data_IF_768651873068
#
_entry.id   IF_768651873068
#
_cell.length_a   1.000
_cell.length_b   1.000
_cell.length_c   1.000
_cell.angle_alpha   90.00
_cell.angle_beta   90.00
_cell.angle_gamma   90.00
#
_symmetry.space_group_name_H-M   'P 1'
#
loop_
_entity.id
_entity.type
_entity.pdbx_description
1 polymer ?
#
# COMPACT_ATOMS: atom_id res chain seq x y z
N UNK A 1 51.60 19.88 -4.36
CA UNK A 1 50.64 20.26 -4.17
C UNK A 1 50.59 20.25 -2.37
N UNK A 2 50.32 21.10 -1.93
CA UNK A 2 50.97 21.61 -0.65
C UNK A 2 49.98 21.72 -0.01
N UNK A 3 49.32 21.16 1.45
CA UNK A 3 48.37 21.22 1.89
C UNK A 3 47.31 21.77 2.30
N UNK A 4 48.00 23.46 2.12
CA UNK A 4 47.77 25.19 2.13
C UNK A 4 46.72 24.94 0.85
N UNK A 5 47.44 24.69 -0.34
CA UNK A 5 46.44 24.64 -1.39
C UNK A 5 45.02 23.99 -1.63
N UNK A 6 45.24 22.60 -1.01
CA UNK A 6 43.49 21.88 -0.09
C UNK A 6 43.10 22.41 0.43
N UNK A 7 43.41 23.59 1.02
CA UNK A 7 42.68 24.17 2.59
C UNK A 7 41.87 24.97 2.02
N UNK A 8 42.40 25.71 1.02
CA UNK A 8 42.00 27.35 0.18
C UNK A 8 41.31 26.95 -0.84
N UNK A 9 41.23 25.39 -1.34
CA UNK A 9 40.43 25.13 -2.65
C UNK A 9 39.08 24.58 -2.24
N UNK A 10 39.31 23.99 -0.49
CA UNK A 10 37.73 23.79 -0.25
C UNK A 10 37.25 24.60 0.69
N UNK A 11 37.80 25.62 0.98
CA UNK A 11 37.23 26.99 1.50
C UNK A 11 36.60 27.51 0.54
N UNK A 12 37.23 28.06 -0.79
CA UNK A 12 36.45 28.80 -1.49
C UNK A 12 35.42 27.88 -2.41
N UNK A 13 34.85 26.62 -2.06
CA UNK A 13 33.79 25.89 -2.50
C UNK A 13 32.76 26.02 -1.16
N UNK A 14 33.11 25.96 -0.29
CA UNK A 14 31.96 26.33 0.59
C UNK A 14 31.18 27.89 0.86
N UNK A 15 32.48 28.99 0.80
CA UNK A 15 31.61 30.35 0.44
C UNK A 15 30.81 30.62 -0.94
N UNK A 16 30.89 29.71 -2.10
CA UNK A 16 29.70 29.77 -3.13
C UNK A 16 28.53 29.28 -2.73
N UNK A 17 28.03 28.42 -2.06
CA UNK A 17 26.76 27.77 -1.41
C UNK A 17 26.00 28.85 -1.48
N UNK A 18 25.02 29.67 -2.11
CA UNK A 18 24.06 30.51 -2.54
C UNK A 18 22.94 29.74 -1.03
N UNK A 19 22.87 30.59 0.52
CA UNK A 19 21.67 29.60 1.28
C UNK A 19 20.50 28.97 0.56
N UNK A 20 20.20 27.99 0.78
CA UNK A 20 18.74 27.68 -0.01
C UNK A 20 17.67 28.41 0.52
N UNK A 21 16.95 28.94 -0.73
CA UNK A 21 15.71 29.66 -0.77
C UNK A 21 14.91 29.38 0.66
N UNK A 22 14.67 30.63 1.50
CA UNK A 22 14.23 29.86 2.65
C UNK A 22 12.79 29.72 2.30
N UNK A 23 12.29 28.26 2.96
CA UNK A 23 10.87 27.56 2.56
C UNK A 23 9.63 28.06 3.43
N UNK A 24 9.36 29.48 2.58
CA UNK A 24 8.33 29.75 3.59
C UNK A 24 6.94 28.63 4.01
N UNK A 25 6.89 28.45 5.04
CA UNK A 25 6.39 27.21 5.55
C UNK A 25 4.72 27.64 5.61
N UNK A 26 4.25 28.67 5.41
CA UNK A 26 2.84 29.25 5.37
C UNK A 26 2.21 28.46 3.79
N UNK A 27 3.62 29.24 3.09
CA UNK A 27 3.15 28.49 1.43
C UNK A 27 3.23 26.51 1.14
N UNK A 28 4.13 26.46 2.03
CA UNK A 28 3.88 24.70 1.74
C UNK A 28 2.42 24.31 2.49
N UNK A 29 2.41 24.58 3.51
CA UNK A 29 1.08 24.38 4.32
C UNK A 29 -0.29 24.70 3.41
N UNK A 30 -0.06 25.94 2.54
CA UNK A 30 -0.99 26.55 1.96
C UNK A 30 -1.49 25.16 0.73
N UNK A 31 -0.18 25.23 0.24
CA UNK A 31 -0.07 23.71 -1.16
C UNK A 31 -0.46 22.33 -0.29
N UNK A 32 0.00 22.21 0.76
CA UNK A 32 -0.34 20.83 1.25
C UNK A 32 -1.92 20.44 1.81
N UNK A 33 -2.61 21.98 2.05
CA UNK A 33 -4.00 22.17 2.80
C UNK A 33 -4.93 21.85 1.05
N UNK A 34 -4.41 22.59 0.13
CA UNK A 34 -5.14 22.82 -1.32
C UNK A 34 -4.98 21.47 -2.13
N UNK A 35 -3.55 20.61 -1.83
CA UNK A 35 -4.28 19.44 -2.08
C UNK A 35 -4.80 18.43 -1.58
N UNK A 36 -4.96 18.76 0.06
CA UNK A 36 -5.95 17.91 1.18
C UNK A 36 -7.34 18.45 0.67
N UNK A 37 -7.68 19.20 0.34
CA UNK A 37 -9.13 19.50 -0.05
C UNK A 37 -9.54 19.08 -1.30
N UNK A 38 -8.69 19.05 -2.46
CA UNK A 38 -8.46 18.01 -3.73
C UNK A 38 -9.11 16.91 -3.46
N UNK A 39 -8.49 16.48 -2.81
CA UNK A 39 -8.77 15.09 -2.29
C UNK A 39 -10.36 14.62 -1.71
N UNK A 40 -10.69 15.68 -0.83
CA UNK A 40 -12.10 15.62 -0.09
C UNK A 40 -13.40 15.60 -1.07
N UNK A 41 -12.79 16.62 -2.25
CA UNK A 41 -13.82 16.96 -2.84
C UNK A 41 -14.48 15.90 -3.84
N UNK A 42 -12.98 15.05 -3.86
CA UNK A 42 -12.99 13.87 -4.97
C UNK A 42 -14.75 12.58 -3.64
N UNK A 43 -14.37 12.81 -2.86
CA UNK A 43 -15.19 11.73 -1.92
C UNK A 43 -16.62 12.73 -1.60
N UNK A 44 -17.11 13.82 -2.00
CA UNK A 44 -18.81 14.38 -1.47
C UNK A 44 -19.21 14.79 -3.11
N UNK A 45 -19.84 13.84 -3.41
CA UNK A 45 -20.89 13.81 -4.62
C UNK A 45 -21.55 12.55 -4.40
N UNK A 46 -22.93 12.24 -3.76
CA UNK A 46 -23.98 12.78 -4.26
C UNK A 46 -25.37 12.51 -2.64
N UNK A 47 -26.07 13.56 -2.65
CA UNK A 47 -27.12 13.73 -2.01
C UNK A 47 -28.06 14.82 -1.80
N UNK A 48 -28.77 14.51 -2.70
CA UNK A 48 -30.72 15.13 -2.62
C UNK A 48 -31.22 14.25 -3.48
N UNK A 49 -32.20 13.67 -3.49
CA UNK A 49 -32.88 13.44 -4.03
C UNK A 49 -34.64 13.32 -3.06
N UNK A 50 -35.71 13.74 -2.73
CA UNK A 50 -37.07 13.69 -2.14
C UNK A 50 -37.17 12.50 -2.53
N UNK A 51 -37.76 11.83 -1.13
CA UNK A 51 -38.37 10.73 -1.61
C UNK A 51 -40.05 10.83 -1.01
N UNK A 52 -41.13 10.40 -1.82
CA UNK A 52 -42.13 10.46 -2.22
C UNK A 52 -42.65 9.24 -1.40
N UNK A 53 -43.60 9.46 -0.60
CA UNK A 53 -44.27 8.80 0.59
C UNK A 53 -45.30 7.83 0.08
N UNK A 54 -44.88 6.46 0.60
CA UNK A 54 -46.06 5.03 0.43
C UNK A 54 -45.93 4.08 1.78
N UNK A 55 -47.22 4.29 2.24
CA UNK A 55 -47.48 3.99 3.50
C UNK A 55 -47.16 2.03 3.42
N UNK A 56 -46.87 1.81 5.24
CA UNK A 56 -47.03 0.04 5.62
C UNK A 56 -46.89 0.29 6.80
N UNK A 57 -47.36 0.13 7.94
CA UNK A 57 -47.59 -0.55 9.62
C UNK A 57 -46.74 -1.37 10.11
N UNK A 58 -46.34 -0.76 11.43
CA UNK A 58 -45.61 -1.67 12.59
C UNK A 58 -46.30 -3.44 12.87
N UNK A 59 -45.49 -3.78 13.69
CA UNK A 59 -45.36 -3.29 14.87
C UNK A 59 -44.14 -3.38 16.11
N UNK A 60 -44.55 -3.19 17.34
CA UNK A 60 -43.25 -3.00 18.24
C UNK A 60 -43.20 -4.19 18.97
N UNK A 61 -41.94 -4.44 19.74
CA UNK A 61 -41.40 -4.79 20.58
C UNK A 61 -40.55 -4.22 21.64
N UNK A 62 -40.53 -3.62 22.89
CA UNK A 62 -40.43 -3.49 24.42
C UNK A 62 -40.19 -4.49 25.00
N UNK A 63 -38.45 -4.52 25.67
CA UNK A 63 -38.08 -4.89 26.70
C UNK A 63 -37.08 -4.94 27.15
N UNK A 64 -37.24 -4.17 28.40
CA UNK A 64 -36.10 -4.02 29.26
C UNK A 64 -35.67 -4.92 30.04
N UNK A 65 -34.63 -5.52 30.02
CA UNK A 65 -34.07 -6.65 31.59
C UNK A 65 -32.75 -6.22 32.35
N UNK A 66 -33.10 -5.83 33.63
CA UNK A 66 -32.39 -5.64 34.38
C UNK A 66 -31.89 -6.76 35.36
N UNK A 67 -30.57 -6.97 35.76
CA UNK A 67 -30.09 -7.79 36.66
C UNK A 67 -29.93 -8.84 36.33
N UNK A 68 -28.86 -9.69 37.09
CA UNK A 68 -27.91 -9.48 38.28
C UNK A 68 -26.62 -10.10 38.82
N UNK A 69 -26.18 -10.10 40.08
CA UNK A 69 -24.88 -10.08 40.26
C UNK A 69 -25.41 -11.67 40.71
N UNK A 70 -23.72 -12.16 40.68
CA UNK A 70 -23.92 -13.26 41.86
C UNK A 70 -21.96 -13.20 41.87
N UNK A 71 -21.89 -12.71 43.32
CA UNK A 71 -20.65 -13.35 44.24
C UNK A 71 -21.13 -14.71 44.15
N UNK A 72 -19.37 -15.22 44.47
CA UNK A 72 -18.93 -16.41 44.51
C UNK A 72 -17.40 -16.50 44.94
N UNK A 73 -17.49 -16.76 46.38
CA UNK A 73 -16.48 -16.55 46.98
C UNK A 73 -15.94 -18.00 47.73
N UNK A 74 -14.98 -18.29 48.01
CA UNK A 74 -13.94 -19.34 48.34
C UNK A 74 -12.15 -19.74 48.51
N UNK A 75 -11.77 -18.97 48.67
CA UNK A 75 -10.66 -19.38 49.88
C UNK A 75 -10.01 -20.35 49.85
N UNK A 76 -8.43 -20.77 49.80
CA UNK A 76 -7.59 -20.04 51.11
C UNK A 76 -6.18 -20.64 50.62
N UNK A 77 -5.59 -19.45 51.13
CA UNK A 77 -3.84 -19.74 51.36
C UNK A 77 -3.26 -20.62 51.14
N UNK A 78 -1.83 -19.90 51.01
CA UNK A 78 -0.27 -20.56 50.79
C UNK A 78 0.26 -19.28 50.67
N UNK A 79 1.47 -19.11 51.69
CA UNK A 79 1.75 -18.09 52.03
C UNK A 79 3.42 -18.75 52.25
N UNK A 80 4.30 -18.53 51.71
CA UNK A 80 5.90 -18.61 51.97
C UNK A 80 6.71 -17.38 51.24
N UNK A 81 7.29 -16.71 52.62
CA UNK A 81 8.23 -15.65 52.54
C UNK A 81 9.97 -16.06 52.39
N UNK A 82 10.45 -15.91 51.36
CA UNK A 82 12.02 -15.56 51.25
C UNK A 82 12.37 -14.26 50.34
N UNK A 83 13.00 -13.31 51.03
CA UNK A 83 13.93 -12.23 50.74
C UNK A 83 14.97 -12.01 50.00
N UNK A 84 15.53 -11.15 49.33
CA UNK A 84 15.75 -10.90 47.99
C UNK A 84 16.90 -10.83 47.32
N UNK A 85 17.79 -11.34 46.72
CA UNK A 85 19.06 -11.32 45.91
C UNK A 85 19.40 -10.07 44.78
N UNK A 86 20.48 -9.22 45.25
CA UNK A 86 20.52 -8.43 44.40
C UNK A 86 21.20 -8.71 43.17
N UNK A 87 20.88 -8.38 42.19
CA UNK A 87 21.26 -8.35 40.57
C UNK A 87 21.77 -7.47 39.89
N UNK A 88 22.59 -6.95 39.37
CA UNK A 88 23.22 -5.70 38.68
C UNK A 88 22.02 -5.40 37.46
N UNK A 89 21.62 -4.10 36.99
CA UNK A 89 20.42 -4.03 36.46
C UNK A 89 20.37 -4.89 35.02
N UNK A 90 19.48 -5.35 34.43
CA UNK A 90 19.61 -5.54 33.16
C UNK A 90 19.26 -4.53 32.33
N UNK A 91 19.98 -4.48 31.31
CA UNK A 91 20.11 -3.67 30.31
C UNK A 91 18.93 -3.84 29.31
N UNK A 92 18.22 -2.93 29.13
CA UNK A 92 16.49 -3.43 28.44
C UNK A 92 16.94 -3.64 27.14
N UNK A 93 17.11 -4.99 26.89
CA UNK A 93 16.20 -5.95 25.95
C UNK A 93 15.06 -5.24 25.48
N UNK A 94 14.78 -4.40 24.94
CA UNK A 94 13.79 -4.02 24.23
C UNK A 94 13.20 -5.88 23.47
N UNK A 95 11.90 -6.12 24.03
CA UNK A 95 11.21 -6.97 23.52
C UNK A 95 10.87 -6.45 22.43
N UNK A 96 10.75 -7.25 21.25
CA UNK A 96 10.12 -6.78 20.24
C UNK A 96 8.42 -6.29 20.71
N UNK A 97 8.27 -5.36 20.67
CA UNK A 97 7.05 -4.55 21.22
C UNK A 97 6.00 -5.28 19.83
N UNK A 98 5.15 -5.95 20.23
CA UNK A 98 4.18 -6.77 18.97
C UNK A 98 3.78 -4.76 18.85
N UNK A 99 3.84 -4.98 17.55
CA UNK A 99 3.75 -3.47 16.73
C UNK A 99 2.16 -3.57 17.06
N UNK A 100 1.70 -2.45 17.33
CA UNK A 100 0.35 -2.07 17.49
C UNK A 100 -0.43 -2.69 16.25
N UNK A 101 -1.71 -3.02 16.25
CA UNK A 101 -2.59 -3.62 15.06
C UNK A 101 -3.10 -2.27 15.08
N UNK A 102 -2.83 -1.29 15.34
CA UNK A 102 -3.88 0.31 15.11
C UNK A 102 -2.79 1.59 15.64
N UNK A 103 -2.12 2.01 14.89
CA UNK A 103 -1.06 2.50 15.32
C UNK A 103 -1.73 4.15 14.85
N UNK A 104 -1.13 4.93 15.90
CA UNK A 104 -1.57 6.50 16.38
C UNK A 104 -0.71 7.62 15.61
N UNK A 105 -1.19 8.82 15.54
CA UNK A 105 0.07 9.41 15.09
C UNK A 105 1.63 9.75 15.25
N UNK A 106 1.64 9.74 16.68
CA UNK A 106 2.98 9.98 17.19
C UNK A 106 3.54 8.59 17.65
N UNK A 107 3.14 7.22 17.40
CA UNK A 107 3.73 5.90 17.41
C UNK A 107 5.09 6.00 16.83
N UNK A 108 6.20 5.41 17.37
CA UNK A 108 7.33 4.57 16.55
C UNK A 108 6.82 3.62 15.36
N UNK A 109 7.48 4.06 14.10
CA UNK A 109 7.01 3.56 12.93
C UNK A 109 7.66 2.54 13.29
N UNK A 110 7.55 1.30 12.52
CA UNK A 110 7.74 0.10 12.36
C UNK A 110 8.96 -0.04 11.84
N UNK A 111 10.12 -1.75 12.64
CA UNK A 111 11.09 -1.71 12.25
C UNK A 111 12.12 -0.69 11.74
N UNK A 112 11.97 0.44 13.04
CA UNK A 112 13.29 1.72 12.86
C UNK A 112 13.41 2.82 11.95
N UNK A 113 12.03 2.35 11.33
CA UNK A 113 12.05 3.61 9.65
C UNK A 113 11.62 4.98 10.39
N UNK A 114 12.10 6.21 9.50
CA UNK A 114 11.88 7.01 10.05
C UNK A 114 10.06 7.78 9.27
N UNK A 115 10.00 7.21 8.18
CA UNK A 115 8.52 7.50 7.66
C UNK A 115 7.99 6.32 7.04
N UNK A 116 6.91 6.12 6.73
CA UNK A 116 6.66 4.95 6.33
C UNK A 116 6.90 3.83 5.24
N UNK A 117 7.30 4.25 4.83
CA UNK A 117 8.40 3.64 3.49
C UNK A 117 9.75 2.74 3.93
N UNK A 118 9.86 1.38 3.96
CA UNK A 118 10.56 0.74 4.41
C UNK A 118 11.66 0.77 2.85
N UNK A 119 12.76 1.41 2.98
CA UNK A 119 13.92 1.39 1.88
C UNK A 119 15.02 0.45 2.48
N UNK A 120 14.85 -0.10 3.14
CA UNK A 120 16.20 -1.22 3.87
C UNK A 120 15.66 -2.45 4.68
N UNK A 121 16.23 -3.46 4.62
CA UNK A 121 16.07 -4.40 5.47
C UNK A 121 14.93 -6.12 4.84
N UNK A 122 14.47 -6.23 5.43
CA UNK A 122 13.73 -7.61 5.22
C UNK A 122 12.25 -7.09 4.46
N UNK A 123 11.76 -5.73 4.69
CA UNK A 123 10.40 -5.27 4.15
C UNK A 123 10.68 -4.44 2.65
N UNK A 124 12.07 -3.93 2.60
CA UNK A 124 12.54 -3.67 1.33
C UNK A 124 12.60 -4.87 0.50
N UNK A 125 13.14 -5.85 1.04
CA UNK A 125 13.88 -6.96 0.16
C UNK A 125 12.22 -7.69 -0.54
N UNK A 126 11.41 -7.64 0.23
CA UNK A 126 9.56 -8.17 -0.41
C UNK A 126 9.74 -7.64 -1.63
N UNK A 127 9.70 -6.24 -1.42
CA UNK A 127 9.21 -5.70 -2.86
C UNK A 127 10.18 -5.94 -3.82
N UNK A 128 11.62 -6.28 -3.86
CA UNK A 128 12.26 -6.43 -4.97
C UNK A 128 12.21 -7.90 -5.38
N UNK A 129 11.78 -8.98 -4.50
CA UNK A 129 11.28 -10.10 -4.60
C UNK A 129 9.96 -9.92 -5.51
N UNK A 130 8.89 -9.17 -5.65
CA UNK A 130 7.67 -8.84 -5.83
C UNK A 130 7.99 -8.40 -7.17
N UNK A 131 9.23 -7.43 -7.47
CA UNK A 131 9.55 -7.16 -8.98
C UNK A 131 10.22 -8.20 -9.77
N UNK A 132 11.08 -9.07 -9.35
CA UNK A 132 11.80 -9.84 -9.57
C UNK A 132 10.53 -11.08 -10.16
N UNK A 133 9.22 -11.46 -9.15
CA UNK A 133 8.38 -12.51 -9.80
C UNK A 133 7.27 -11.63 -10.83
N UNK A 134 7.36 -10.23 -10.90
CA UNK A 134 6.46 -10.23 -12.12
C UNK A 134 7.17 -10.45 -13.16
N UNK A 135 8.37 -9.67 -13.26
CA UNK A 135 9.16 -10.14 -14.38
C UNK A 135 9.33 -11.18 -15.24
N UNK A 136 9.74 -12.34 -14.10
CA UNK A 136 9.84 -13.71 -14.38
C UNK A 136 8.17 -13.99 -14.72
N UNK A 137 7.39 -13.25 -14.83
CA UNK A 137 6.31 -13.83 -14.77
C UNK A 137 5.30 -12.64 -16.28
N UNK A 138 6.05 -12.45 -17.34
CA UNK A 138 6.09 -11.87 -18.94
C UNK A 138 5.83 -12.62 -19.38
N UNK A 139 5.08 -12.88 -20.35
CA UNK A 139 5.17 -13.83 -21.44
C UNK A 139 6.19 -13.69 -22.73
N UNK A 140 6.70 -14.92 -23.03
CA UNK A 140 7.36 -15.43 -24.42
C UNK A 140 6.97 -13.84 -25.59
N UNK A 141 8.23 -13.44 -25.98
CA UNK A 141 7.72 -12.28 -26.72
C UNK A 141 7.96 -10.81 -26.40
N UNK A 142 7.76 -10.81 -25.14
CA UNK A 142 7.76 -9.66 -24.11
C UNK A 142 9.52 -9.18 -23.02
N UNK A 143 9.91 -8.36 -23.46
CA UNK A 143 11.29 -8.24 -22.20
C UNK A 143 10.95 -7.20 -21.69
N UNK A 144 11.88 -7.23 -19.47
CA UNK A 144 11.34 -6.51 -19.16
C UNK A 144 12.96 -5.19 -18.73
N UNK A 145 13.44 -4.55 -19.81
CA UNK A 145 14.40 -3.97 -20.24
C UNK A 145 15.08 -3.04 -18.72
N UNK A 146 16.28 -2.46 -18.08
CA UNK A 146 16.13 -1.98 -17.13
C UNK A 146 16.26 -0.24 -18.06
N UNK A 147 15.23 0.03 -17.99
CA UNK A 147 14.58 2.03 -18.56
C UNK A 147 14.89 2.33 -17.14
N UNK A 148 15.20 3.88 -18.28
CA UNK A 148 15.08 4.92 -17.13
C UNK A 148 14.26 6.00 -18.06
N UNK A 149 13.78 7.05 -17.38
CA UNK A 149 13.17 8.31 -17.26
C UNK A 149 13.68 9.20 -18.10
N UNK A 150 13.42 10.23 -18.43
CA UNK A 150 14.50 11.58 -18.84
C UNK A 150 15.27 11.93 -17.96
N UNK A 151 14.60 12.03 -16.49
CA UNK A 151 15.18 12.00 -15.53
C UNK A 151 16.19 11.28 -14.87
N UNK A 152 16.58 10.21 -15.85
CA UNK A 152 17.71 9.45 -14.94
C UNK A 152 16.75 8.49 -14.14
N UNK A 153 15.79 8.69 -13.75
CA UNK A 153 15.10 7.69 -12.26
C UNK A 153 14.88 6.33 -13.18
N UNK A 154 14.85 5.15 -12.65
CA UNK A 154 14.17 4.05 -13.36
C UNK A 154 13.21 3.23 -13.27
N UNK A 155 12.56 3.26 -14.15
CA UNK A 155 11.55 2.89 -14.78
C UNK A 155 11.50 1.58 -13.65
N UNK A 156 12.27 0.82 -13.27
CA UNK A 156 11.56 -0.45 -12.44
C UNK A 156 11.58 0.18 -10.80
N UNK A 157 10.68 -0.31 -9.96
CA UNK A 157 10.60 0.49 -9.12
C UNK A 157 9.67 -0.30 -7.98
N UNK A 158 10.85 -1.10 -7.26
CA UNK A 158 9.63 -1.60 -5.96
C UNK A 158 9.40 -0.39 -4.88
N UNK A 159 8.62 -1.16 -3.59
CA UNK A 159 8.24 0.00 -2.66
C UNK A 159 7.64 -0.87 -1.82
N UNK A 160 8.29 -0.59 -0.80
CA UNK A 160 7.29 -1.48 0.76
C UNK A 160 7.15 -0.08 1.43
N UNK A 161 5.61 -0.07 1.65
CA UNK A 161 5.04 0.63 2.95
C UNK A 161 4.66 0.72 4.17
N UNK A 162 4.32 0.94 5.38
CA UNK A 162 3.40 0.89 5.49
C UNK A 162 2.30 1.52 6.21
N UNK A 163 0.73 1.01 6.30
CA UNK A 163 -0.38 1.79 5.57
C UNK A 163 -1.09 1.23 7.39
N UNK A 164 -1.48 2.34 7.87
CA UNK A 164 -2.33 2.68 8.71
C UNK A 164 -3.46 3.83 8.99
N UNK A 165 -4.58 3.22 9.28
CA UNK A 165 -5.45 4.14 9.77
C UNK A 165 -5.85 4.39 11.00
N UNK A 166 -6.28 5.75 11.95
CA UNK A 166 -7.16 5.96 13.10
C UNK A 166 -8.34 4.46 12.56
N UNK A 167 -8.30 3.46 13.77
CA UNK A 167 -8.96 2.28 14.17
C UNK A 167 -9.48 1.58 13.50
N UNK A 168 -8.49 1.35 12.32
CA UNK A 168 -8.36 0.40 10.96
C UNK A 168 -6.88 -0.71 11.80
N UNK A 169 -7.21 -1.49 11.50
CA UNK A 169 -5.77 -2.76 11.30
C UNK A 169 -4.81 -2.51 9.99
N UNK A 170 -3.47 -2.21 10.96
CA UNK A 170 -2.53 -1.46 10.31
C UNK A 170 -2.07 -3.17 9.44
N UNK A 171 -1.43 -2.94 7.62
CA UNK A 171 -0.79 -3.63 6.72
C UNK A 171 0.28 -2.80 6.49
N UNK A 172 1.33 -3.61 5.59
CA UNK A 172 2.19 -3.67 4.72
C UNK A 172 1.85 -3.52 3.28
N UNK A 173 2.13 -2.69 2.96
CA UNK A 173 1.16 -2.70 1.23
C UNK A 173 2.89 -2.45 0.66
N UNK A 174 3.36 -4.03 -0.47
CA UNK A 174 4.19 -3.96 -1.25
C UNK A 174 4.16 -3.97 -2.89
N UNK A 175 4.54 -2.93 -3.38
CA UNK A 175 4.30 -2.15 -4.38
C UNK A 175 5.66 -2.73 -5.65
N UNK A 176 5.23 -3.26 -6.46
CA UNK A 176 6.44 -2.90 -7.82
C UNK A 176 5.52 -2.67 -9.39
N UNK A 177 6.79 -1.76 -9.97
CA UNK A 177 6.38 -1.53 -11.18
C UNK A 177 7.61 -1.62 -12.28
N UNK A 178 7.05 -2.53 -13.58
CA UNK A 178 8.21 -2.64 -14.70
C UNK A 178 7.59 -2.10 -15.82
N UNK A 179 8.63 -1.73 -16.43
CA UNK A 179 8.58 -1.65 -18.26
C UNK A 179 8.69 -2.95 -18.48
N UNK A 180 7.63 -3.03 -19.67
CA UNK A 180 7.70 -4.14 -20.54
C UNK A 180 8.30 -3.54 -21.91
N UNK A 181 8.54 -4.35 -22.56
CA UNK A 181 9.10 -4.08 -24.25
C UNK A 181 8.96 -5.08 -25.07
N UNK A 182 8.03 -5.10 -26.24
CA UNK A 182 8.03 -5.53 -27.32
C UNK A 182 8.14 -4.99 -28.38
N UNK A 183 9.14 -5.21 -29.45
CA UNK A 183 10.16 -4.82 -30.73
C UNK A 183 10.62 -3.44 -29.66
N UNK A 184 10.25 -1.91 -30.74
CA UNK A 184 10.97 -0.70 -29.84
C UNK A 184 9.71 -0.03 -29.39
N UNK A 185 8.56 -0.72 -28.60
CA UNK A 185 7.62 -0.43 -27.82
C UNK A 185 7.41 -0.21 -26.76
N UNK A 186 7.50 0.49 -25.62
CA UNK A 186 7.30 0.03 -24.15
C UNK A 186 5.91 0.47 -23.23
N UNK A 187 5.64 -0.92 -22.54
CA UNK A 187 4.27 -0.44 -21.93
C UNK A 187 4.91 -0.41 -20.32
N UNK A 188 3.78 -0.67 -19.46
CA UNK A 188 4.20 -1.11 -17.84
C UNK A 188 3.04 -1.62 -17.09
N UNK A 189 3.81 -2.56 -16.26
CA UNK A 189 3.14 -3.41 -15.68
C UNK A 189 3.39 -2.91 -14.11
N UNK A 190 2.33 -3.16 -13.42
CA UNK A 190 2.54 -2.79 -11.86
C UNK A 190 1.39 -4.16 -10.83
N UNK A 191 2.59 -4.18 -9.98
CA UNK A 191 1.70 -5.39 -8.62
C UNK A 191 1.36 -4.82 -7.26
N UNK A 192 0.50 -4.67 -6.70
CA UNK A 192 0.33 -4.31 -5.24
C UNK A 192 0.45 -5.11 -4.69
N UNK A 193 0.83 -5.82 -3.52
CA UNK A 193 0.43 -7.16 -2.66
C UNK A 193 0.39 -6.53 -1.21
N UNK A 194 -1.33 -6.76 -0.78
CA UNK A 194 -0.94 -6.12 0.98
C UNK A 194 -0.93 -7.47 2.10
N UNK A 195 -0.15 -7.27 3.04
CA UNK A 195 -0.83 -8.20 3.84
C UNK A 195 -2.14 -8.21 4.45
N UNK A 196 -3.06 -9.54 4.91
CA UNK A 196 -3.90 -8.89 6.00
C UNK A 196 -4.56 -7.78 6.53
N UNK A 197 -5.49 -7.37 6.08
CA UNK A 197 -5.75 -5.79 6.81
C UNK A 197 -6.89 -5.52 7.38
N UNK A 198 -7.23 -6.91 7.63
CA UNK A 198 -8.65 -7.26 8.90
C UNK A 198 -10.12 -7.20 8.20
N UNK A 199 -9.97 -7.07 7.09
CA UNK A 199 -11.34 -6.43 6.34
C UNK A 199 -12.23 -7.50 5.91
N UNK A 200 -13.28 -7.97 5.94
CA UNK A 200 -13.80 -8.74 5.41
C UNK A 200 -14.19 -8.70 3.88
N UNK A 201 -14.28 -10.10 3.54
CA UNK A 201 -14.73 -10.52 1.92
C UNK A 201 -15.28 -9.36 1.06
N UNK A 202 -14.89 -8.69 0.34
CA UNK A 202 -16.03 -7.37 -0.30
C UNK A 202 -16.49 -8.27 -1.57
N UNK A 203 -17.21 -7.95 -2.29
CA UNK A 203 -17.35 -8.00 -3.71
C UNK A 203 -15.84 -8.04 -4.64
N UNK A 204 -15.55 -9.00 -5.65
CA UNK A 204 -14.53 -8.41 -6.64
C UNK A 204 -14.19 -6.90 -6.78
N UNK A 205 -15.38 -6.52 -7.96
CA UNK A 205 -15.60 -5.57 -8.35
C UNK A 205 -15.48 -4.54 -7.52
N UNK A 206 -16.21 -4.05 -6.34
CA UNK A 206 -15.98 -3.29 -5.72
C UNK A 206 -14.09 -3.13 -5.04
N UNK A 207 -13.81 -4.17 -5.21
CA UNK A 207 -12.36 -4.50 -4.45
C UNK A 207 -11.43 -3.75 -5.52
N UNK A 208 -11.53 -4.39 -7.13
CA UNK A 208 -11.11 -3.76 -8.03
C UNK A 208 -11.07 -1.96 -8.24
N UNK A 209 -12.18 -1.61 -7.94
CA UNK A 209 -12.69 -0.24 -8.02
C UNK A 209 -11.98 0.68 -6.98
N UNK A 210 -12.01 -0.04 -5.96
CA UNK A 210 -10.98 0.54 -4.80
C UNK A 210 -9.75 0.68 -5.07
N UNK A 211 -9.18 0.22 -5.97
CA UNK A 211 -7.93 0.27 -6.53
C UNK A 211 -7.53 1.74 -7.22
N UNK A 212 -7.01 2.43 -6.33
CA UNK A 212 -6.91 3.87 -6.97
C UNK A 212 -7.83 4.99 -7.45
N UNK A 213 -8.93 4.37 -6.17
CA UNK A 213 -10.06 5.09 -7.25
C UNK A 213 -10.75 4.44 -8.74
N UNK A 214 -10.18 3.66 -9.28
CA UNK A 214 -10.18 3.63 -10.65
C UNK A 214 -11.76 3.33 -10.99
N UNK A 215 -11.94 3.55 -12.35
CA UNK A 215 -13.78 3.58 -12.74
C UNK A 215 -13.28 3.45 -14.17
N UNK A 216 -14.20 2.52 -14.54
CA UNK A 216 -14.87 1.62 -15.52
C UNK A 216 -15.74 0.64 -15.70
N UNK A 217 -15.61 0.17 -16.41
CA UNK A 217 -16.37 -1.73 -16.25
C UNK A 217 -15.56 -2.32 -15.65
N UNK A 218 -16.60 -2.70 -14.87
CA UNK A 218 -15.55 -4.22 -14.26
C UNK A 218 -16.30 -5.26 -14.30
N UNK A 219 -16.03 -6.37 -14.59
CA UNK A 219 -16.22 -7.66 -14.71
C UNK A 219 -15.34 -8.67 -13.64
N UNK A 220 -16.35 -9.68 -13.23
CA UNK A 220 -16.09 -10.79 -12.66
C UNK A 220 -15.84 -12.10 -13.47
N UNK A 221 -14.21 -12.31 -13.18
CA UNK A 221 -13.44 -13.56 -14.08
C UNK A 221 -13.75 -14.64 -13.19
N UNK A 222 -14.01 -15.81 -13.76
CA UNK A 222 -13.81 -16.86 -12.77
C UNK A 222 -12.72 -17.66 -12.88
N UNK A 223 -11.44 -18.28 -12.21
CA UNK A 223 -10.14 -18.78 -12.38
C UNK A 223 -9.89 -19.78 -11.40
N UNK A 224 -9.90 -21.34 -11.60
CA UNK A 224 -9.85 -22.12 -10.68
C UNK A 224 -10.86 -21.99 -9.63
N UNK A 225 -11.81 -21.80 -9.77
CA UNK A 225 -12.74 -21.45 -8.95
C UNK A 225 -12.94 -20.06 -8.02
N UNK A 226 -11.90 -19.26 -8.15
CA UNK A 226 -11.59 -18.20 -7.44
C UNK A 226 -12.49 -16.99 -8.42
N UNK A 227 -12.98 -16.41 -8.16
CA UNK A 227 -13.58 -14.91 -8.58
C UNK A 227 -12.82 -13.40 -8.19
N UNK A 228 -12.23 -13.30 -9.38
CA UNK A 228 -11.83 -11.97 -9.66
C UNK A 228 -12.07 -10.88 -10.12
N UNK A 229 -12.43 -9.77 -9.11
CA UNK A 229 -12.34 -8.60 -10.28
C UNK A 229 -11.89 -7.51 -11.34
N UNK A 230 -11.96 -7.79 -12.46
CA UNK A 230 -11.09 -7.33 -13.51
C UNK A 230 -11.98 -6.30 -13.91
N UNK A 231 -11.08 -5.00 -14.00
CA UNK A 231 -11.73 -3.43 -14.56
C UNK A 231 -10.48 -3.05 -15.60
N UNK A 232 -11.68 -2.14 -16.48
CA UNK A 232 -11.02 -1.84 -17.85
C UNK A 232 -11.22 -0.24 -17.81
N UNK A 233 -9.97 0.49 -17.81
CA UNK A 233 -10.25 1.99 -17.70
C UNK A 233 -10.92 2.29 -19.43
N UNK A 234 -11.74 3.39 -18.78
CA UNK A 234 -12.03 4.39 -20.23
C UNK A 234 -10.59 5.10 -20.77
N UNK A 235 -9.43 4.71 -20.54
CA UNK A 235 -8.61 5.11 -20.78
C UNK A 235 -8.21 6.85 -20.29
N UNK A 236 -8.56 7.13 -19.23
CA UNK A 236 -8.13 7.82 -18.21
C UNK A 236 -7.53 8.31 -17.12
N UNK A 237 -6.88 6.83 -17.20
CA UNK A 237 -5.75 6.71 -15.91
C UNK A 237 -4.59 6.34 -16.25
N UNK A 238 -3.89 6.05 -15.61
CA UNK A 238 -2.15 5.49 -15.52
C UNK A 238 -2.12 4.04 -16.14
N UNK A 239 -2.97 3.34 -15.74
CA UNK A 239 -3.56 1.60 -16.40
C UNK A 239 -4.68 1.73 -16.99
N UNK A 240 -4.36 0.90 -18.27
CA UNK A 240 -5.27 0.53 -18.96
C UNK A 240 -6.33 -0.17 -18.38
N UNK A 241 -6.28 -1.45 -17.72
CA UNK A 241 -6.86 -2.73 -17.07
C UNK A 241 -5.74 -3.38 -15.33
N UNK A 242 -6.85 -3.62 -14.84
CA UNK A 242 -6.21 -4.21 -13.63
C UNK A 242 -7.12 -5.60 -13.42
N UNK A 243 -6.50 -6.46 -12.51
CA UNK A 243 -7.40 -7.48 -11.63
C UNK A 243 -6.79 -7.31 -9.99
N UNK A 244 -8.35 -7.52 -9.54
CA UNK A 244 -8.16 -7.72 -7.86
C UNK A 244 -8.34 -8.77 -7.38
N UNK A 245 -7.63 -9.20 -6.29
CA UNK A 245 -8.30 -11.08 -5.57
C UNK A 245 -7.82 -10.50 -4.19
N UNK A 246 -8.64 -11.19 -2.93
CA UNK A 246 -8.55 -11.19 -2.02
C UNK A 246 -8.26 -12.60 -2.01
N UNK A 247 -6.83 -13.37 -1.18
CA UNK A 247 -6.82 -14.56 -0.56
C UNK A 247 -7.68 -14.50 0.51
N UNK A 248 -7.82 -15.99 1.05
CA UNK A 248 -8.24 -16.56 2.17
C UNK A 248 -7.53 -16.34 3.32
N UNK A 249 -6.13 -15.87 3.35
CA UNK A 249 -5.80 -15.36 4.74
C UNK A 249 -5.72 -13.86 4.59
N UNK A 250 -6.84 -13.08 3.86
CA UNK A 250 -6.77 -11.66 3.61
C UNK A 250 -6.08 -10.66 3.43
N UNK A 251 -4.90 -11.20 2.38
CA UNK A 251 -4.09 -10.58 1.63
C UNK A 251 -4.66 -10.15 0.34
N UNK A 252 -4.53 -9.29 -0.06
CA UNK A 252 -5.24 -8.43 -1.29
C UNK A 252 -4.28 -7.90 -2.13
N UNK A 253 -4.44 -9.07 -3.49
CA UNK A 253 -3.07 -8.71 -4.93
C UNK A 253 -4.18 -7.89 -5.89
N UNK A 254 -3.21 -6.69 -6.21
CA UNK A 254 -3.32 -5.95 -7.73
C UNK A 254 -2.26 -6.46 -8.60
N UNK A 255 -3.10 -6.39 -9.88
CA UNK A 255 -2.05 -6.55 -11.09
C UNK A 255 -2.51 -5.93 -12.19
N UNK A 256 -1.95 -4.93 -12.49
CA UNK A 256 -2.27 -3.47 -12.98
C UNK A 256 -1.33 -3.43 -14.69
N UNK A 257 -2.29 -3.61 -15.74
CA UNK A 257 -1.28 -3.01 -17.00
C UNK A 257 -2.03 -2.13 -17.96
N UNK A 258 -0.48 -1.47 -18.38
CA UNK A 258 -0.73 -0.58 -19.64
C UNK A 258 -0.47 -0.31 -20.68
N UNK A 259 -0.58 -0.29 -21.92
CA UNK A 259 0.20 -0.26 -23.06
C UNK A 259 1.37 1.13 -23.28
N UNK A 260 0.52 2.06 -22.25
CA UNK A 260 1.26 3.51 -22.39
C UNK A 260 2.67 2.94 -21.19
N UNK A 261 3.74 3.63 -21.18
CA UNK A 261 4.62 4.08 -20.24
C UNK A 261 4.02 4.86 -19.48
N UNK A 262 4.30 5.61 -18.32
CA UNK A 262 4.97 6.71 -18.30
C UNK A 262 5.57 7.66 -18.92
N UNK A 263 6.76 7.23 -19.49
CA UNK A 263 7.26 7.82 -20.56
C UNK A 263 6.53 8.29 -21.95
N UNK A 264 5.90 9.59 -21.76
CA UNK A 264 5.15 9.79 -23.23
C UNK A 264 5.80 9.46 -24.39
N UNK A 265 7.42 9.69 -24.19
CA UNK A 265 8.20 10.15 -25.81
C UNK A 265 8.39 8.55 -26.58
N UNK A 266 8.15 7.27 -25.59
CA UNK A 266 8.05 6.16 -26.18
C UNK A 266 6.83 5.61 -26.70
N UNK A 267 7.03 5.00 -27.98
CA UNK A 267 5.56 4.30 -28.58
C UNK A 267 4.91 3.25 -27.52
N UNK A 268 3.53 3.32 -27.51
CA UNK A 268 3.28 2.68 -26.83
C UNK A 268 3.23 0.97 -27.40
N UNK A 269 2.99 -0.17 -26.74
CA UNK A 269 2.83 -1.41 -27.23
C UNK A 269 1.10 -1.45 -27.54
N UNK A 270 1.22 -2.29 -28.70
CA UNK A 270 0.35 -2.25 -29.44
C UNK A 270 -0.94 -3.41 -29.34
N UNK A 271 -0.53 -3.58 -27.70
CA UNK A 271 -1.02 -4.96 -27.53
C UNK A 271 -1.37 -4.68 -25.91
N UNK A 272 -1.97 -5.28 -25.01
CA UNK A 272 -1.84 -5.46 -23.74
C UNK A 272 -0.48 -6.73 -23.26
N UNK A 273 -0.18 -6.32 -22.38
CA UNK A 273 1.34 -7.77 -22.31
C UNK A 273 0.60 -9.16 -21.95
N UNK A 274 -0.46 -9.08 -20.83
CA UNK A 274 -1.22 -10.12 -20.66
C UNK A 274 -3.08 -9.80 -21.16
N UNK A 275 -3.31 -11.23 -21.43
CA UNK A 275 -5.00 -11.03 -21.83
C UNK A 275 -5.43 -11.24 -20.17
N UNK A 276 -6.99 -10.72 -20.58
CA UNK A 276 -7.92 -10.60 -19.40
C UNK A 276 -7.81 -11.85 -18.45
N UNK A 277 -7.67 -12.86 -18.84
CA UNK A 277 -8.06 -14.17 -18.28
C UNK A 277 -6.58 -14.20 -17.46
N UNK A 278 -5.39 -13.99 -18.13
CA UNK A 278 -4.04 -14.09 -17.45
C UNK A 278 -3.48 -12.80 -16.24
N UNK A 279 -4.61 -11.72 -16.78
CA UNK A 279 -4.44 -11.10 -15.34
C UNK A 279 -4.58 -11.37 -14.33
N UNK A 280 -6.12 -12.40 -14.40
CA UNK A 280 -7.11 -13.14 -13.41
C UNK A 280 -6.82 -14.14 -12.93
N UNK A 281 -5.50 -14.83 -13.62
CA UNK A 281 -5.43 -16.19 -13.25
C UNK A 281 -3.45 -15.71 -12.10
N UNK A 282 -2.80 -14.85 -12.50
CA UNK A 282 -1.77 -14.45 -11.65
C UNK A 282 -2.08 -13.43 -10.07
N UNK A 283 -3.45 -12.59 -10.50
CA UNK A 283 -3.81 -12.28 -9.23
C UNK A 283 -3.93 -13.34 -8.09
N UNK A 284 -4.52 -14.71 -8.41
CA UNK A 284 -4.67 -15.88 -7.77
C UNK A 284 -3.42 -16.06 -6.93
N UNK A 285 -2.05 -16.03 -7.92
CA UNK A 285 -1.15 -17.15 -7.51
C UNK A 285 -0.33 -16.60 -6.33
N UNK A 286 0.19 -17.63 -5.57
CA UNK A 286 0.67 -17.17 -4.65
C UNK A 286 2.25 -16.70 -4.75
N UNK A 287 3.06 -16.80 -6.16
CA UNK A 287 3.91 -15.32 -6.53
C UNK A 287 3.81 -14.14 -5.69
N UNK A 288 2.59 -13.79 -5.90
CA UNK A 288 2.19 -12.18 -5.63
C UNK A 288 2.07 -12.32 -4.34
N UNK A 289 1.40 -13.35 -3.49
CA UNK A 289 0.95 -13.23 -2.00
C UNK A 289 2.34 -12.58 -1.07
N UNK A 290 2.50 -11.47 -0.92
CA UNK A 290 3.80 -11.45 0.16
C UNK A 290 3.35 -11.14 0.82
N UNK A 291 2.63 -12.50 1.90
CA UNK A 291 2.35 -11.79 3.55
C UNK A 291 3.18 -12.72 4.63
N UNK A 292 4.32 -13.65 3.99
CA UNK A 292 5.11 -14.56 5.04
C UNK A 292 6.46 -13.99 5.07
#
# INVERSE_FOLDING_TARGET
>A
MNEEDLNEALHDVMVRSSPPPSMDPAHALEQGRRARRRRRVAWAGVAVVPLVVGVGAGPALVANYTGNRSAGQMVASGTSTTQPVSTPPPVSTVTPTTTPTTRKTNDPWPDGQVDRTATAGPRAARSVTLMNELSSSVPPGFSTPNLKYPDGRSMRWPQSQYASNAGEQDYWEYKASIPVQKDDRVGQLLVQSTTPDGKAAMDPCKLAQKFWGGTGPCTIVVVGGKKVGLLTTNGRGSYDQWAAYRHDDGTVVYLAQAKQSGDQRRSPLTQPVFTKNQLAELVTSAKFKIST
#
